data_IF_305399402513
#
_entry.id   IF_305399402513
#
_cell.length_a   1.000
_cell.length_b   1.000
_cell.length_c   1.000
_cell.angle_alpha   90.00
_cell.angle_beta   90.00
_cell.angle_gamma   90.00
#
_symmetry.space_group_name_H-M   'P 1'
#
loop_
_entity.id
_entity.type
_entity.pdbx_description
1 polymer ?
#
# COMPACT_ATOMS: atom_id res chain seq x y z
N UNK A 1 -1.99 16.13 10.54
CA UNK A 1 -0.81 14.39 10.69
C UNK A 1 -0.70 14.43 9.22
N UNK A 2 0.66 14.00 8.86
CA UNK A 2 1.41 13.58 7.81
C UNK A 2 0.80 11.80 7.26
N UNK A 3 0.51 11.85 6.26
CA UNK A 3 -0.57 10.27 6.54
C UNK A 3 0.73 9.82 4.72
N UNK A 4 1.00 8.35 5.26
CA UNK A 4 1.61 8.14 3.99
C UNK A 4 0.42 6.85 3.14
N UNK A 5 0.09 7.15 2.21
CA UNK A 5 -0.58 5.70 1.48
C UNK A 5 0.06 5.15 0.75
N UNK A 6 0.38 3.84 0.88
CA UNK A 6 1.12 3.04 -0.04
C UNK A 6 0.18 1.83 -0.86
N UNK A 7 0.32 1.46 -2.14
CA UNK A 7 -0.47 1.10 -2.93
C UNK A 7 0.46 0.70 -4.05
N UNK A 8 0.32 -0.70 -4.96
CA UNK A 8 0.99 -1.42 -5.89
C UNK A 8 0.22 -0.72 -6.88
N UNK A 9 -1.14 0.13 -7.05
CA UNK A 9 -2.06 0.67 -8.05
C UNK A 9 -2.44 1.85 -7.74
N UNK A 10 -2.31 2.93 -8.74
CA UNK A 10 -2.64 4.08 -8.76
C UNK A 10 -2.54 4.58 -10.05
N UNK A 11 -3.29 5.96 -10.55
CA UNK A 11 -3.51 6.29 -11.64
C UNK A 11 -1.79 7.15 -12.13
N UNK A 12 -2.15 6.51 -13.97
CA UNK A 12 -3.00 7.06 -14.67
C UNK A 12 -3.94 5.23 -14.89
N UNK A 13 -3.41 4.50 -13.87
CA UNK A 13 -4.21 2.74 -13.85
C UNK A 13 -5.37 3.22 -13.38
N UNK A 14 -6.49 3.24 -13.79
CA UNK A 14 -8.37 3.39 -13.64
C UNK A 14 -8.19 1.80 -13.10
N UNK A 15 -8.78 2.34 -11.74
CA UNK A 15 -9.61 1.07 -10.57
C UNK A 15 -9.94 1.59 -9.45
N UNK A 16 -11.26 0.24 -9.24
CA UNK A 16 -11.87 0.70 -8.05
C UNK A 16 -10.77 0.98 -6.81
N UNK A 17 -9.30 0.47 -6.72
CA UNK A 17 -8.66 0.98 -5.76
C UNK A 17 -8.21 1.97 -6.00
N UNK A 18 -7.78 2.31 -7.12
CA UNK A 18 -7.15 3.82 -7.09
C UNK A 18 -8.34 4.85 -6.76
N UNK A 19 -9.12 4.66 -7.27
CA UNK A 19 -10.42 5.53 -7.42
C UNK A 19 -10.68 5.96 -5.94
N UNK A 20 -10.52 4.60 -5.23
CA UNK A 20 -11.07 4.71 -3.46
C UNK A 20 -9.74 5.55 -2.55
N UNK A 21 -8.69 5.26 -2.70
CA UNK A 21 -7.40 5.90 -2.92
C UNK A 21 -7.29 7.21 -2.73
N UNK A 22 -7.77 7.76 -4.34
CA UNK A 22 -7.59 9.47 -4.83
C UNK A 22 -9.00 10.14 -3.66
N UNK A 23 -10.23 9.32 -3.32
CA UNK A 23 -11.08 9.94 -2.75
C UNK A 23 -10.47 9.96 -1.11
N UNK A 24 -9.89 9.02 -0.44
CA UNK A 24 -9.40 8.93 0.32
C UNK A 24 -8.40 10.26 0.62
N UNK A 25 -7.49 10.25 -0.06
CA UNK A 25 -6.40 11.53 -0.56
C UNK A 25 -7.20 12.98 0.07
N UNK A 26 -8.11 13.01 -0.71
CA UNK A 26 -9.11 14.50 -1.05
C UNK A 26 -10.32 14.78 0.48
N UNK A 27 -10.61 13.26 0.99
CA UNK A 27 -11.06 13.61 2.02
C UNK A 27 -10.36 14.04 3.28
N UNK A 28 -9.26 13.34 3.41
CA UNK A 28 -8.64 13.70 4.50
C UNK A 28 -7.84 14.96 4.25
N UNK A 29 -7.34 15.41 3.36
CA UNK A 29 -7.27 16.87 2.84
C UNK A 29 -7.65 18.19 3.05
N UNK A 30 -9.72 18.10 3.01
CA UNK A 30 -10.38 18.64 3.42
C UNK A 30 -10.45 18.58 5.49
N UNK A 31 -9.90 17.39 5.99
CA UNK A 31 -9.68 17.36 7.14
C UNK A 31 -8.50 18.04 7.89
N UNK A 32 -7.32 18.86 6.67
CA UNK A 32 -6.26 19.70 7.25
C UNK A 32 -5.27 18.25 7.54
N UNK A 33 -5.39 17.30 6.99
CA UNK A 33 -3.83 16.59 6.85
C UNK A 33 -3.27 16.75 5.58
N UNK A 34 -1.96 16.08 5.88
CA UNK A 34 -1.21 15.83 4.17
C UNK A 34 -0.87 14.55 4.19
N UNK A 35 -1.73 14.02 2.99
CA UNK A 35 -1.35 12.88 2.28
C UNK A 35 -0.25 13.10 0.80
N UNK A 36 0.52 12.12 1.39
CA UNK A 36 1.36 11.00 0.52
C UNK A 36 1.53 9.95 0.02
N UNK A 37 1.19 9.64 -1.73
CA UNK A 37 0.80 8.87 -2.30
C UNK A 37 2.24 7.64 -2.53
N UNK A 38 2.37 6.64 -1.99
CA UNK A 38 3.76 5.67 -2.70
C UNK A 38 3.45 4.51 -3.38
N UNK A 39 3.76 4.82 -4.82
CA UNK A 39 3.27 3.82 -5.66
C UNK A 39 4.08 3.34 -6.64
N UNK A 40 3.83 2.47 -7.23
CA UNK A 40 4.27 1.72 -8.88
C UNK A 40 4.73 2.93 -9.48
N UNK A 41 5.65 3.08 -10.62
CA UNK A 41 5.97 3.97 -11.69
C UNK A 41 5.22 3.26 -12.81
N UNK A 42 4.73 3.97 -13.92
CA UNK A 42 4.14 3.70 -14.95
C UNK A 42 4.95 4.48 -16.42
N UNK A 43 4.41 3.65 -17.50
CA UNK A 43 4.84 4.51 -18.63
C UNK A 43 4.15 5.92 -18.58
N UNK A 44 2.75 5.83 -18.57
CA UNK A 44 2.26 6.69 -19.09
C UNK A 44 2.05 8.11 -18.10
N UNK A 45 3.06 7.72 -16.98
CA UNK A 45 3.06 8.41 -15.48
C UNK A 45 3.56 10.18 -16.04
N UNK A 46 2.59 11.38 -15.91
CA UNK A 46 3.06 12.80 -16.47
C UNK A 46 4.31 12.83 -15.32
N UNK A 47 5.65 13.44 -15.84
CA UNK A 47 6.53 14.15 -15.55
C UNK A 47 5.95 15.63 -14.32
N UNK A 48 4.87 16.20 -14.58
CA UNK A 48 4.58 16.98 -13.95
C UNK A 48 3.27 16.75 -12.71
N UNK A 49 3.33 15.05 -12.25
CA UNK A 49 2.42 14.93 -11.19
C UNK A 49 2.49 15.39 -10.09
N UNK A 50 1.61 15.71 -9.23
CA UNK A 50 1.61 16.15 -7.63
C UNK A 50 2.69 15.67 -7.06
N UNK A 51 3.60 16.75 -6.49
CA UNK A 51 5.14 16.05 -6.15
C UNK A 51 4.46 15.16 -4.57
N UNK A 52 3.27 15.06 -4.12
CA UNK A 52 3.05 13.76 -2.89
C UNK A 52 2.23 12.89 -3.85
N UNK A 53 3.01 12.49 -5.07
CA UNK A 53 2.49 11.37 -5.31
C UNK A 53 4.26 10.85 -5.50
N UNK A 54 4.58 9.63 -4.92
CA UNK A 54 5.85 8.97 -4.58
C UNK A 54 6.03 7.99 -5.74
N UNK A 55 6.50 7.85 -6.98
CA UNK A 55 6.79 6.68 -7.47
C UNK A 55 7.96 5.70 -7.43
N UNK A 56 7.69 4.96 -7.33
CA UNK A 56 8.67 3.22 -7.01
C UNK A 56 8.95 3.25 -8.53
N UNK A 57 10.58 2.63 -8.45
CA UNK A 57 10.56 1.85 -9.87
C UNK A 57 9.77 0.57 -9.53
N UNK A 58 9.67 0.25 -10.81
CA UNK A 58 8.93 -0.83 -11.03
C UNK A 58 8.61 -1.72 -12.61
N UNK A 59 8.20 -3.04 -12.18
CA UNK A 59 8.43 -3.70 -13.48
C UNK A 59 6.79 -4.39 -13.50
N UNK A 60 6.20 -4.66 -15.50
CA UNK A 60 4.90 -5.45 -15.03
C UNK A 60 5.25 -6.48 -14.47
N UNK A 61 3.91 -7.00 -13.60
CA UNK A 61 3.98 -8.39 -13.10
C UNK A 61 3.47 -9.64 -14.35
N UNK A 62 4.22 -10.15 -14.02
CA UNK A 62 3.97 -11.33 -15.68
C UNK A 62 2.91 -12.39 -15.35
N UNK A 63 2.37 -12.24 -14.25
CA UNK A 63 1.27 -13.05 -14.26
C UNK A 63 -0.29 -12.32 -14.13
N UNK A 64 -0.01 -10.86 -14.09
CA UNK A 64 -1.37 -9.89 -13.86
C UNK A 64 -0.94 -8.72 -14.80
N UNK A 65 -1.33 -8.90 -16.47
CA UNK A 65 -0.84 -7.88 -17.29
C UNK A 65 -1.38 -5.94 -16.46
N UNK A 66 -1.96 -6.25 -15.48
CA UNK A 66 -2.20 -4.82 -15.16
C UNK A 66 -1.67 -4.90 -13.81
N UNK A 67 -1.01 -5.03 -13.51
CA UNK A 67 -0.17 -5.19 -11.91
C UNK A 67 1.71 -4.80 -12.23
N UNK A 68 1.83 -4.04 -11.51
CA UNK A 68 3.45 -4.00 -11.43
C UNK A 68 3.80 -4.04 -9.77
N UNK A 69 5.18 -4.62 -9.68
CA UNK A 69 5.92 -4.72 -8.63
C UNK A 69 7.06 -3.89 -8.61
N UNK A 70 7.39 -3.42 -7.20
CA UNK A 70 8.03 -2.44 -7.10
C UNK A 70 9.76 -3.74 -6.73
N UNK A 71 10.90 -3.12 -7.63
CA UNK A 71 12.14 -4.02 -7.47
C UNK A 71 12.95 -3.56 -6.65
N UNK A 72 13.28 -1.75 -6.35
CA UNK A 72 14.29 -0.90 -6.25
C UNK A 72 13.46 0.22 -5.79
N UNK A 73 14.31 1.18 -5.20
CA UNK A 73 14.03 2.32 -4.11
C UNK A 73 13.71 1.97 -3.19
N UNK A 74 13.43 1.01 -2.33
CA UNK A 74 12.99 0.91 -1.02
C UNK A 74 13.75 1.50 -0.07
N UNK A 75 15.18 2.29 0.34
CA UNK A 75 16.14 3.08 0.73
C UNK A 75 15.32 4.03 0.62
N UNK A 76 15.33 4.90 -0.94
CA UNK A 76 15.16 6.18 -0.85
C UNK A 76 13.85 6.51 -0.56
N UNK A 77 12.69 5.52 -0.61
CA UNK A 77 11.23 5.62 -0.27
C UNK A 77 10.98 5.98 1.23
N UNK A 78 12.07 4.85 1.84
CA UNK A 78 12.27 5.19 3.15
C UNK A 78 12.91 6.53 3.76
N UNK A 79 13.90 6.92 2.70
CA UNK A 79 13.98 7.93 3.41
C UNK A 79 13.36 9.50 2.75
N UNK A 80 12.27 9.67 1.95
CA UNK A 80 11.13 10.09 1.81
C UNK A 80 10.47 10.10 2.73
N UNK A 81 9.88 9.25 3.21
CA UNK A 81 8.86 9.09 3.98
C UNK A 81 9.35 9.86 5.51
N UNK A 82 10.56 9.69 6.04
CA UNK A 82 11.85 9.78 7.03
C UNK A 82 11.93 11.80 6.66
N UNK A 83 12.18 12.31 5.72
CA UNK A 83 12.30 13.56 5.49
C UNK A 83 11.11 14.44 5.83
N UNK A 84 9.88 13.50 5.22
CA UNK A 84 8.55 13.90 5.08
C UNK A 84 7.44 13.79 6.56
N UNK A 85 8.32 13.34 7.09
CA UNK A 85 7.90 13.28 8.65
C UNK A 85 6.44 12.33 9.08
N UNK A 86 6.25 11.13 8.43
CA UNK A 86 4.95 10.77 8.35
C UNK A 86 4.42 9.90 9.86
N UNK A 87 3.37 10.69 10.00
CA UNK A 87 3.02 10.70 11.37
C UNK A 87 2.09 9.27 11.89
N UNK A 88 1.77 8.49 10.22
CA UNK A 88 0.90 6.96 9.96
C UNK A 88 0.95 6.35 8.78
N UNK A 89 1.10 5.47 8.55
CA UNK A 89 1.16 5.00 7.24
C UNK A 89 0.45 4.12 6.75
N UNK A 90 -0.69 4.01 5.79
CA UNK A 90 -2.08 3.62 5.78
C UNK A 90 -1.79 2.60 4.29
N UNK A 91 -1.06 1.00 4.67
CA UNK A 91 -1.39 0.52 3.20
C UNK A 91 -2.68 -0.05 2.55
N UNK A 92 -2.72 -0.06 1.43
CA UNK A 92 -3.39 -0.54 0.35
C UNK A 92 -3.85 -1.65 -0.50
N UNK A 93 -2.61 -1.89 -0.52
CA UNK A 93 -1.86 -3.44 -0.98
C UNK A 93 -1.47 -4.35 -0.22
N UNK A 94 -1.78 -5.03 -0.60
CA UNK A 94 -0.53 -6.13 0.07
C UNK A 94 0.53 -7.11 -0.43
N UNK A 95 0.70 -6.28 -1.48
CA UNK A 95 1.59 -6.68 -2.68
C UNK A 95 3.39 -5.61 -2.08
N UNK A 96 4.22 -5.37 -3.45
CA UNK A 96 5.65 -4.86 -3.12
C UNK A 96 5.38 -3.38 -2.29
N UNK A 97 4.17 -2.56 -2.71
CA UNK A 97 4.46 -1.58 -1.57
C UNK A 97 3.82 -1.25 -0.67
N UNK A 98 2.67 -2.51 -0.32
CA UNK A 98 1.97 -2.64 0.63
C UNK A 98 3.27 -3.20 1.86
N UNK A 99 3.98 -3.89 1.59
CA UNK A 99 4.98 -4.91 2.42
C UNK A 99 6.23 -3.42 2.68
N UNK A 100 6.78 -2.87 1.76
CA UNK A 100 7.58 -1.97 1.96
C UNK A 100 6.34 -0.69 3.17
N UNK A 101 5.52 -0.37 3.19
CA UNK A 101 4.80 0.70 3.82
C UNK A 101 4.95 -0.53 5.05
N UNK A 102 5.07 -1.53 5.45
CA UNK A 102 5.14 -1.96 6.49
C UNK A 102 5.99 -2.08 7.34
N UNK A 103 7.62 -2.47 6.79
CA UNK A 103 8.60 -2.01 6.76
C UNK A 103 8.97 -0.78 7.30
N UNK A 104 8.68 0.14 6.37
CA UNK A 104 9.21 2.09 6.71
C UNK A 104 8.22 2.11 8.28
N UNK A 105 7.25 1.63 8.03
CA UNK A 105 6.49 1.68 9.71
C UNK A 105 7.47 1.43 11.00
N UNK A 106 7.80 -0.36 10.40
CA UNK A 106 8.90 -0.45 11.77
C UNK A 106 10.27 -0.03 12.16
N UNK A 107 10.85 1.00 10.94
CA UNK A 107 12.07 1.47 10.34
C UNK A 107 11.93 2.77 11.43
N UNK A 108 10.66 3.79 10.89
CA UNK A 108 10.24 5.16 11.64
C UNK A 108 9.62 4.54 13.11
N UNK A 109 9.16 3.80 13.56
CA UNK A 109 8.61 3.49 14.33
C UNK A 109 7.02 4.14 15.02
N UNK A 110 6.51 3.72 13.23
CA UNK A 110 5.20 4.71 13.87
C UNK A 110 4.37 3.93 13.22
N UNK A 111 2.62 4.29 13.61
CA UNK A 111 1.52 3.17 13.36
C UNK A 111 1.84 2.72 11.93
N UNK A 112 1.57 2.13 11.70
CA UNK A 112 0.57 0.98 10.21
C UNK A 112 -0.76 0.41 10.72
N UNK A 113 -1.72 0.94 9.28
CA UNK A 113 -2.98 0.42 9.18
C UNK A 113 -3.11 0.19 7.94
N UNK A 114 -4.09 -1.01 7.55
CA UNK A 114 -4.07 -1.65 6.19
C UNK A 114 -5.87 -1.45 6.19
N UNK A 115 -5.85 -1.43 4.52
CA UNK A 115 -7.42 -1.62 4.02
C UNK A 115 -7.53 -2.30 3.32
N UNK A 116 -8.27 -3.59 3.71
CA UNK A 116 -8.19 -4.97 2.74
C UNK A 116 -9.40 -5.04 1.44
N UNK A 117 -8.73 -5.00 0.43
CA UNK A 117 -9.51 -4.24 -0.58
C UNK A 117 -10.19 -4.94 -1.48
N UNK A 118 -9.61 -6.67 -1.59
CA UNK A 118 -9.62 -7.62 -2.34
C UNK A 118 -10.13 -9.02 -1.88
N UNK A 119 -11.35 -9.66 -1.74
CA UNK A 119 -11.79 -10.81 -1.45
C UNK A 119 -11.10 -11.88 -2.14
N UNK A 120 -9.82 -12.23 -1.35
CA UNK A 120 -8.95 -13.11 -1.87
C UNK A 120 -9.54 -14.78 -2.30
N UNK A 121 -10.66 -15.18 -1.66
CA UNK A 121 -11.42 -16.46 -2.25
C UNK A 121 -11.79 -16.43 -3.61
N UNK A 122 -12.28 -15.60 -3.86
CA UNK A 122 -12.46 -14.95 -5.64
C UNK A 122 -11.67 -15.51 -6.50
N UNK A 123 -10.38 -14.49 -5.74
CA UNK A 123 -8.75 -14.05 -6.88
C UNK A 123 -8.54 -15.34 -7.07
N UNK A 124 -8.42 -16.69 -5.77
CA UNK A 124 -7.93 -17.85 -5.75
C UNK A 124 -8.58 -18.39 -6.77
N UNK A 125 -9.78 -18.49 -7.26
CA UNK A 125 -10.70 -19.32 -8.25
C UNK A 125 -10.14 -18.77 -9.24
N UNK A 126 -9.88 -17.24 -9.66
CA UNK A 126 -9.13 -17.15 -10.93
C UNK A 126 -7.69 -17.28 -11.05
N UNK A 127 -6.94 -17.56 -10.10
CA UNK A 127 -5.75 -18.23 -10.55
C UNK A 127 -5.85 -19.24 -10.31
N UNK A 128 -6.16 -20.39 -9.90
CA UNK A 128 -6.41 -21.40 -9.64
C UNK A 128 -6.81 -22.46 -11.48
N UNK A 129 -7.40 -21.16 -12.25
CA UNK A 129 -7.79 -21.50 -13.97
C UNK A 129 -6.85 -21.30 -14.80
N UNK A 130 -5.75 -20.85 -14.16
CA UNK A 130 -4.74 -20.26 -15.12
C UNK A 130 -2.94 -20.37 -14.49
N UNK A 131 -3.28 -20.53 -13.51
CA UNK A 131 -1.48 -20.81 -13.04
C UNK A 131 -1.47 -21.90 -12.18
N UNK A 132 -0.41 -22.53 -11.76
CA UNK A 132 -0.18 -23.46 -10.97
C UNK A 132 0.60 -22.90 -9.66
N UNK A 133 -0.67 -21.80 -9.23
CA UNK A 133 0.00 -21.34 -7.53
C UNK A 133 -0.82 -21.98 -6.57
N UNK A 134 -0.58 -22.71 -5.64
CA UNK A 134 -1.16 -23.58 -4.76
C UNK A 134 -1.52 -22.18 -3.70
N UNK A 135 -3.30 -22.73 -3.71
CA UNK A 135 -3.99 -21.68 -2.89
C UNK A 135 -3.06 -21.73 -1.26
N UNK A 136 -2.53 -22.67 -0.93
CA UNK A 136 -2.16 -22.54 0.18
C UNK A 136 -0.92 -21.55 0.34
N UNK A 137 -0.56 -21.20 -0.45
CA UNK A 137 0.75 -20.21 -0.78
C UNK A 137 0.61 -18.97 -0.92
N UNK A 138 -0.51 -18.73 -1.67
CA UNK A 138 -1.08 -17.11 -1.08
C UNK A 138 -1.59 -17.07 0.17
N UNK A 139 -2.23 -17.82 0.82
CA UNK A 139 -2.69 -17.95 2.11
C UNK A 139 -1.77 -17.60 3.16
N UNK A 140 -0.52 -18.07 2.53
CA UNK A 140 0.63 -17.96 4.13
C UNK A 140 0.69 -16.66 3.65
N UNK A 141 1.12 -16.04 2.36
CA UNK A 141 1.85 -15.28 2.43
C UNK A 141 1.03 -13.67 2.67
N UNK A 142 -0.63 -13.90 2.63
CA UNK A 142 -1.75 -13.08 3.51
C UNK A 142 -1.45 -13.09 5.27
N UNK A 143 -1.36 -14.31 5.41
CA UNK A 143 -1.12 -14.79 6.62
C UNK A 143 -0.05 -14.39 7.05
N UNK A 144 1.43 -14.48 6.59
CA UNK A 144 2.74 -13.70 7.01
C UNK A 144 2.29 -12.10 7.26
N UNK A 145 1.98 -11.46 6.08
CA UNK A 145 1.52 -10.43 5.90
C UNK A 145 0.60 -9.67 6.92
N UNK A 146 -0.04 -10.45 7.39
CA UNK A 146 -1.31 -9.95 8.79
C UNK A 146 -0.48 -10.19 9.87
N UNK A 147 0.32 -11.49 10.10
CA UNK A 147 1.39 -11.72 11.52
C UNK A 147 2.04 -10.77 11.67
N UNK A 148 2.48 -9.71 10.28
CA UNK A 148 3.81 -9.21 10.59
C UNK A 148 3.50 -7.92 10.79
N UNK A 149 1.97 -7.23 10.41
CA UNK A 149 0.77 -6.53 10.99
C UNK A 149 0.48 -6.64 12.56
N UNK A 150 1.73 -6.52 13.55
CA UNK A 150 1.49 -6.38 15.30
C UNK A 150 0.24 -5.87 14.98
N UNK A 151 -0.85 -6.71 15.49
CA UNK A 151 -2.19 -5.97 15.78
C UNK A 151 -1.94 -5.73 17.06
N UNK A 152 -1.56 -4.58 17.61
CA UNK A 152 -1.92 -3.66 18.61
C UNK A 152 -3.29 -3.00 18.39
N UNK A 153 -4.10 -3.38 18.89
CA UNK A 153 -5.64 -2.87 19.17
C UNK A 153 -5.37 -1.24 19.75
N UNK A 154 -5.22 -0.43 18.68
CA UNK A 154 -5.23 0.89 19.04
C UNK A 154 -6.35 1.80 20.06
N UNK A 155 -7.74 0.70 20.39
CA UNK A 155 -8.59 0.70 21.04
C UNK A 155 -8.00 1.05 22.87
N UNK A 156 -7.70 2.07 23.23
CA UNK A 156 -7.11 2.81 25.19
C UNK A 156 -8.63 2.11 25.73
N UNK A 157 -8.25 1.18 26.50
CA UNK A 157 -8.80 0.86 27.68
C UNK A 157 -9.30 2.16 28.31
N UNK A 158 -10.43 2.47 28.08
CA UNK A 158 -11.16 3.49 29.18
C UNK A 158 -11.07 2.47 30.40
N UNK A 159 -10.21 3.45 31.76
CA UNK A 159 -10.44 2.94 33.06
C UNK A 159 -11.44 3.63 32.74
N UNK A 160 -12.60 2.61 32.96
CA UNK A 160 -13.85 2.95 34.33
C UNK A 160 -13.27 3.06 35.42
N UNK A 161 -12.82 4.08 36.43
CA UNK A 161 -13.45 4.41 37.62
C UNK A 161 -15.00 4.15 38.11
#
# INVERSE_FOLDING_TARGET
MRVGLFTDTYFPQVSGVATSIRTLKTELEKLGHTVFIFTTTDKDVNRYEDWQIIRIPSVPFFAFKDRRVAYRGFSKALAIAKQYQLDIIHTQTEFSLGLLGVWIGRELRIPVIHTYHTQYEDYVRYIARGMVIRPSMVKYIVRSYMNDLEWRPVFGRSKQN
#
